data_IF_192952642951
#
_entry.id   IF_192952642951
#
_cell.length_a   1.000
_cell.length_b   1.000
_cell.length_c   1.000
_cell.angle_alpha   90.00
_cell.angle_beta   90.00
_cell.angle_gamma   90.00
#
_symmetry.space_group_name_H-M   'P 1'
#
loop_
_entity.id
_entity.type
_entity.pdbx_description
1 polymer ?
#
# COMPACT_ATOMS: atom_id res chain seq x y z
N UNK A 1 1.34 -36.43 -14.45
CA UNK A 1 1.40 -36.01 -13.20
C UNK A 1 0.26 -35.28 -12.94
N UNK A 2 -0.88 -35.86 -11.86
CA UNK A 2 -2.56 -35.70 -12.24
C UNK A 2 -2.28 -34.94 -11.04
N UNK A 3 -2.92 -34.10 -10.28
CA UNK A 3 -3.47 -33.75 -8.92
C UNK A 3 -5.03 -33.86 -9.06
N UNK A 4 -5.32 -34.63 -8.69
CA UNK A 4 -7.30 -34.58 -8.65
C UNK A 4 -7.11 -34.21 -7.13
N UNK A 5 -7.88 -33.20 -6.98
CA UNK A 5 -8.56 -32.58 -5.89
C UNK A 5 -9.57 -33.49 -5.15
N UNK A 6 -10.06 -34.27 -4.36
CA UNK A 6 -11.06 -35.07 -4.18
C UNK A 6 -12.58 -33.71 -3.71
N UNK A 7 -13.25 -34.82 -4.53
CA UNK A 7 -14.39 -33.83 -4.42
C UNK A 7 -15.60 -34.52 -3.38
N UNK A 8 -15.73 -34.02 -2.33
CA UNK A 8 -16.89 -34.22 -1.10
C UNK A 8 -17.87 -34.47 -1.64
N UNK A 9 -18.20 -35.79 -2.01
CA UNK A 9 -19.75 -36.40 -2.14
C UNK A 9 -20.39 -35.73 -0.94
N UNK A 10 -21.63 -35.13 -1.14
CA UNK A 10 -22.70 -35.17 -0.44
C UNK A 10 -23.32 -36.44 0.15
N UNK A 11 -23.11 -37.16 0.90
CA UNK A 11 -23.94 -38.72 1.24
C UNK A 11 -24.24 -38.52 2.80
N UNK A 12 -25.58 -38.45 3.59
CA UNK A 12 -25.89 -39.81 4.56
C UNK A 12 -27.21 -39.09 4.62
N UNK A 13 -28.06 -39.73 3.92
CA UNK A 13 -29.39 -39.61 4.82
C UNK A 13 -29.08 -41.00 5.80
N UNK A 14 -29.46 -40.38 7.12
CA UNK A 14 -28.92 -41.48 8.23
C UNK A 14 -30.37 -41.28 8.63
N UNK A 15 -31.73 -41.73 8.49
CA UNK A 15 -32.26 -42.32 9.05
C UNK A 15 -32.48 -42.98 10.48
N UNK A 16 -32.42 -42.31 11.81
CA UNK A 16 -32.00 -42.92 13.49
C UNK A 16 -33.51 -42.91 14.10
N UNK A 17 -34.80 -43.88 13.68
CA UNK A 17 -35.11 -43.88 14.63
C UNK A 17 -34.95 -44.56 15.27
N UNK A 18 -34.35 -44.43 16.64
CA UNK A 18 -34.45 -45.35 17.56
C UNK A 18 -34.10 -45.10 18.83
N UNK A 19 -34.21 -44.42 19.92
CA UNK A 19 -34.96 -45.15 21.39
C UNK A 19 -35.29 -44.93 22.51
N UNK A 20 -36.61 -45.61 22.62
CA UNK A 20 -37.96 -45.44 23.43
C UNK A 20 -37.23 -46.38 24.39
N UNK A 21 -36.56 -46.44 25.60
CA UNK A 21 -36.55 -47.59 26.49
C UNK A 21 -37.16 -47.40 27.76
N UNK A 22 -38.06 -48.09 27.99
CA UNK A 22 -38.98 -48.04 29.32
C UNK A 22 -38.29 -47.25 30.79
N UNK A 23 -39.54 -46.42 31.05
CA UNK A 23 -39.08 -46.86 32.74
C UNK A 23 -40.60 -46.53 32.83
N UNK A 24 -41.10 -47.41 33.63
CA UNK A 24 -42.37 -47.76 33.93
C UNK A 24 -42.62 -47.21 35.65
N UNK A 25 -43.63 -46.46 35.89
CA UNK A 25 -43.54 -46.19 37.42
C UNK A 25 -44.38 -44.98 37.54
N UNK A 26 -46.16 -45.46 37.52
CA UNK A 26 -46.96 -44.08 37.42
C UNK A 26 -46.95 -43.27 38.61
N UNK A 27 -47.28 -42.07 38.15
CA UNK A 27 -48.53 -41.39 39.15
C UNK A 27 -48.94 -39.98 37.63
N UNK A 28 -50.36 -39.43 37.68
CA UNK A 28 -50.37 -38.29 37.25
C UNK A 28 -50.42 -37.88 35.72
N UNK A 29 -51.07 -38.09 34.39
CA UNK A 29 -51.16 -38.16 33.10
C UNK A 29 -51.68 -37.13 32.23
N UNK A 30 -51.58 -36.13 32.53
CA UNK A 30 -51.97 -34.99 31.88
C UNK A 30 -51.22 -33.64 32.31
N UNK A 31 -50.40 -33.39 32.91
CA UNK A 31 -49.11 -32.46 33.13
C UNK A 31 -48.43 -32.58 31.88
N UNK A 32 -47.56 -34.09 32.02
CA UNK A 32 -46.21 -34.04 31.26
C UNK A 32 -46.47 -33.91 29.71
N UNK A 33 -47.13 -34.48 29.21
CA UNK A 33 -47.36 -34.26 27.79
C UNK A 33 -47.22 -32.54 27.49
N UNK A 34 -47.95 -31.93 28.37
CA UNK A 34 -47.89 -30.31 27.59
C UNK A 34 -46.89 -29.90 27.57
N UNK A 35 -45.79 -30.29 28.53
CA UNK A 35 -44.40 -29.51 28.60
C UNK A 35 -43.46 -30.48 27.51
N UNK A 36 -43.50 -31.90 27.29
CA UNK A 36 -42.78 -31.95 25.97
C UNK A 36 -43.29 -31.62 25.02
N UNK A 37 -44.49 -31.49 24.59
CA UNK A 37 -44.92 -30.93 23.52
C UNK A 37 -45.11 -29.46 23.60
N UNK A 38 -44.56 -28.78 24.09
CA UNK A 38 -43.70 -27.50 24.34
C UNK A 38 -42.23 -27.53 24.10
N UNK A 39 -41.48 -28.38 24.49
CA UNK A 39 -40.22 -27.82 24.53
C UNK A 39 -39.95 -28.61 23.09
N UNK A 40 -40.58 -29.78 22.46
CA UNK A 40 -40.20 -30.05 20.62
C UNK A 40 -41.25 -28.78 19.84
N UNK A 41 -42.04 -27.99 20.21
CA UNK A 41 -42.53 -27.08 19.37
C UNK A 41 -41.02 -25.67 19.66
N UNK A 42 -40.59 -25.50 20.58
CA UNK A 42 -39.07 -24.72 21.06
C UNK A 42 -38.16 -25.52 20.26
N UNK A 43 -38.09 -26.71 20.06
CA UNK A 43 -37.09 -27.35 19.45
C UNK A 43 -36.76 -26.86 17.67
N UNK A 44 -38.44 -27.20 17.16
CA UNK A 44 -38.73 -27.05 15.76
C UNK A 44 -38.61 -25.46 15.65
N UNK A 45 -38.76 -24.67 16.22
CA UNK A 45 -38.65 -23.03 16.04
C UNK A 45 -37.24 -22.66 16.11
N UNK A 46 -36.54 -23.23 16.92
CA UNK A 46 -34.65 -22.96 16.68
C UNK A 46 -34.01 -23.44 15.70
N UNK A 47 -34.05 -24.73 15.13
CA UNK A 47 -34.32 -25.22 13.93
C UNK A 47 -34.82 -24.49 12.61
N UNK A 48 -35.55 -24.21 12.62
CA UNK A 48 -36.48 -23.01 11.65
C UNK A 48 -35.44 -22.06 11.94
N UNK A 49 -35.60 -21.22 12.92
CA UNK A 49 -34.25 -19.94 12.72
C UNK A 49 -32.80 -20.48 12.21
N UNK A 50 -32.05 -21.62 12.85
CA UNK A 50 -30.92 -21.98 12.34
C UNK A 50 -30.54 -22.36 10.93
N UNK A 51 -31.98 -22.90 10.56
CA UNK A 51 -32.18 -22.98 8.99
C UNK A 51 -31.88 -21.33 8.37
N UNK A 52 -32.94 -20.81 8.46
CA UNK A 52 -32.58 -19.24 7.77
C UNK A 52 -31.30 -18.57 8.00
N UNK A 53 -30.72 -18.71 9.64
CA UNK A 53 -29.51 -17.89 9.97
C UNK A 53 -28.17 -18.58 9.21
N UNK A 54 -28.44 -19.89 8.65
CA UNK A 54 -27.37 -20.50 7.90
C UNK A 54 -27.80 -20.10 6.56
N UNK A 55 -28.74 -19.98 6.01
CA UNK A 55 -28.81 -19.62 4.47
C UNK A 55 -28.68 -18.09 4.51
N UNK A 56 -29.11 -17.11 5.14
CA UNK A 56 -28.36 -15.70 5.41
C UNK A 56 -26.45 -16.02 5.18
N UNK A 57 -26.13 -16.79 6.29
CA UNK A 57 -24.65 -16.60 6.21
C UNK A 57 -24.22 -17.36 4.83
N UNK A 58 -25.00 -18.22 4.63
CA UNK A 58 -24.05 -18.69 3.07
C UNK A 58 -24.04 -17.77 2.37
N UNK A 59 -25.59 -17.05 2.11
CA UNK A 59 -25.44 -15.96 0.89
C UNK A 59 -24.37 -14.69 1.60
N UNK A 60 -24.12 -14.17 2.56
CA UNK A 60 -23.62 -13.31 2.29
C UNK A 60 -21.77 -13.66 2.16
N UNK A 61 -21.97 -14.74 2.40
CA UNK A 61 -20.69 -15.46 1.94
C UNK A 61 -20.15 -15.48 0.92
N UNK A 62 -21.27 -15.83 -0.09
CA UNK A 62 -20.93 -16.15 -1.52
C UNK A 62 -20.93 -14.42 -2.06
N UNK A 63 -21.56 -13.38 -1.54
CA UNK A 63 -21.63 -12.31 -2.05
C UNK A 63 -20.60 -11.59 -1.56
N UNK A 64 -19.69 -11.86 -0.74
CA UNK A 64 -18.31 -11.32 -0.13
C UNK A 64 -17.27 -12.27 -1.02
N UNK A 65 -17.27 -13.26 -0.97
CA UNK A 65 -16.35 -14.27 -1.98
C UNK A 65 -16.48 -13.51 -3.76
N UNK A 66 -17.53 -13.55 -3.93
CA UNK A 66 -17.78 -12.55 -5.65
C UNK A 66 -17.64 -11.36 -5.22
N UNK A 67 -17.76 -10.54 -4.53
CA UNK A 67 -16.80 -8.94 -3.84
C UNK A 67 -15.01 -9.27 -4.14
N UNK A 68 -14.89 -10.02 -3.71
CA UNK A 68 -13.20 -10.65 -3.65
C UNK A 68 -12.94 -10.94 -5.26
N UNK A 69 -13.34 -11.68 -5.75
CA UNK A 69 -13.13 -12.15 -7.22
C UNK A 69 -12.85 -10.41 -7.94
N UNK A 70 -14.16 -10.03 -7.73
CA UNK A 70 -14.22 -9.04 -8.92
C UNK A 70 -13.11 -7.60 -8.33
N UNK A 71 -13.03 -7.82 -7.03
CA UNK A 71 -11.71 -6.77 -6.18
C UNK A 71 -10.31 -7.51 -6.96
N UNK A 72 -9.90 -8.57 -7.55
CA UNK A 72 -9.02 -9.15 -8.07
C UNK A 72 -8.83 -8.59 -9.22
N UNK A 73 -10.03 -9.13 -10.24
CA UNK A 73 -9.93 -9.11 -11.31
C UNK A 73 -9.62 -7.17 -12.01
N UNK A 74 -9.97 -6.39 -11.28
CA UNK A 74 -9.68 -5.18 -11.10
C UNK A 74 -8.35 -4.46 -10.80
N UNK A 75 -7.46 -5.28 -10.27
CA UNK A 75 -6.57 -5.04 -9.70
C UNK A 75 -5.24 -5.22 -10.18
N UNK A 76 -5.85 -6.79 -11.03
CA UNK A 76 -4.51 -7.38 -12.17
C UNK A 76 -5.35 -6.39 -13.45
N UNK A 77 -6.14 -6.14 -14.05
CA UNK A 77 -6.58 -4.82 -14.50
C UNK A 77 -5.40 -3.74 -14.69
N UNK A 78 -6.05 -2.51 -13.24
CA UNK A 78 -5.03 -1.96 -12.93
C UNK A 78 -3.13 -2.08 -12.41
N UNK A 79 -2.54 -3.26 -12.70
CA UNK A 79 -1.52 -3.89 -12.63
C UNK A 79 -1.23 -3.63 -14.07
N UNK A 80 -2.20 -3.99 -15.08
CA UNK A 80 -1.84 -4.30 -16.54
C UNK A 80 -1.70 -2.67 -17.00
N UNK A 81 -2.72 -2.15 -16.63
CA UNK A 81 -2.64 -0.67 -17.36
C UNK A 81 -1.72 0.35 -16.43
N UNK A 82 -0.92 0.20 -15.48
CA UNK A 82 0.27 1.07 -14.96
C UNK A 82 1.56 0.12 -15.55
N UNK A 83 1.76 -0.99 -15.80
CA UNK A 83 2.51 -1.89 -17.18
C UNK A 83 2.76 -1.07 -18.05
N UNK A 84 1.60 -1.02 -18.86
CA UNK A 84 1.20 -0.58 -20.19
C UNK A 84 1.99 1.26 -20.10
N UNK A 85 1.21 2.06 -19.12
CA UNK A 85 1.94 3.09 -18.78
C UNK A 85 2.91 3.33 -18.58
N UNK A 86 3.74 2.51 -18.04
CA UNK A 86 5.25 2.97 -17.60
C UNK A 86 5.95 2.51 -19.04
N UNK A 87 5.63 1.54 -19.68
CA UNK A 87 6.18 1.25 -21.09
C UNK A 87 5.71 2.33 -21.74
N UNK A 88 4.48 2.87 -21.81
CA UNK A 88 4.81 4.23 -22.71
C UNK A 88 5.25 5.59 -22.66
N UNK A 89 5.45 5.49 -21.24
CA UNK A 89 6.45 6.32 -20.51
C UNK A 89 7.70 6.43 -20.85
N UNK A 90 8.16 5.38 -21.07
CA UNK A 90 9.54 5.24 -21.33
C UNK A 90 9.84 4.87 -23.03
N UNK A 91 8.75 5.15 -23.52
CA UNK A 91 8.76 5.72 -25.43
C UNK A 91 8.35 7.22 -25.61
N UNK A 92 7.88 8.13 -24.45
CA UNK A 92 7.72 9.48 -24.85
C UNK A 92 9.11 10.36 -24.35
N UNK A 93 9.90 9.64 -24.28
CA UNK A 93 11.30 10.11 -23.82
C UNK A 93 12.30 10.21 -25.34
N UNK A 94 11.49 9.93 -26.36
CA UNK A 94 11.89 9.77 -27.56
C UNK A 94 11.23 10.89 -28.86
N UNK A 95 9.93 11.13 -28.40
CA UNK A 95 9.49 12.34 -29.55
C UNK A 95 8.28 12.97 -28.72
N UNK A 96 8.65 14.27 -29.15
CA UNK A 96 7.58 15.43 -29.32
C UNK A 96 6.37 15.90 -29.70
N UNK A 97 5.72 16.35 -29.30
CA UNK A 97 4.25 16.73 -29.13
C UNK A 97 3.02 15.16 -28.53
N UNK A 98 2.76 16.06 -27.60
CA UNK A 98 0.99 16.30 -27.91
C UNK A 98 0.48 17.18 -26.48
N UNK A 99 -0.04 17.95 -26.30
CA UNK A 99 -0.79 19.16 -25.28
C UNK A 99 -1.86 18.24 -24.93
N UNK A 100 -2.31 18.60 -23.60
CA UNK A 100 -3.41 18.38 -22.70
C UNK A 100 -3.22 16.82 -21.99
N UNK A 101 -2.48 17.37 -20.75
CA UNK A 101 -2.34 17.08 -19.58
C UNK A 101 -1.73 17.57 -18.46
N UNK A 102 -2.39 18.96 -18.16
CA UNK A 102 -1.24 19.95 -17.74
C UNK A 102 -1.31 19.95 -16.20
N UNK A 103 -1.84 18.98 -15.77
CA UNK A 103 -1.80 18.52 -14.16
C UNK A 103 -1.07 17.45 -14.01
N UNK A 104 -0.72 16.19 -14.79
CA UNK A 104 -0.04 15.37 -14.91
C UNK A 104 1.30 15.57 -15.14
N UNK A 105 1.65 16.47 -16.26
CA UNK A 105 3.14 16.75 -17.12
C UNK A 105 3.61 17.86 -15.41
N UNK A 106 3.62 18.52 -15.18
CA UNK A 106 4.10 18.87 -13.95
C UNK A 106 5.21 18.32 -13.05
N UNK A 107 4.68 17.46 -12.35
CA UNK A 107 5.03 16.24 -11.60
C UNK A 107 6.06 15.66 -11.85
N UNK A 108 6.17 14.89 -13.65
CA UNK A 108 6.94 14.33 -14.78
C UNK A 108 8.30 15.46 -14.44
N UNK A 109 7.69 16.10 -15.44
CA UNK A 109 8.29 17.18 -15.42
C UNK A 109 9.67 17.45 -13.99
N UNK A 110 9.27 17.99 -13.08
CA UNK A 110 9.87 18.22 -11.85
C UNK A 110 10.95 17.08 -11.61
N UNK A 111 10.09 15.94 -11.44
CA UNK A 111 11.20 14.54 -11.19
C UNK A 111 12.79 14.25 -11.95
N UNK A 112 12.48 14.70 -13.61
CA UNK A 112 13.13 14.68 -14.52
C UNK A 112 14.27 15.59 -14.79
N UNK A 113 13.43 17.02 -14.14
CA UNK A 113 14.73 18.22 -13.67
C UNK A 113 15.43 18.04 -12.63
N UNK A 114 14.80 17.48 -11.21
CA UNK A 114 15.53 17.11 -10.25
C UNK A 114 16.62 16.32 -10.30
N UNK A 115 16.07 14.97 -11.37
CA UNK A 115 17.38 13.36 -11.21
C UNK A 115 18.50 14.32 -11.83
N UNK A 116 18.17 15.32 -13.27
CA UNK A 116 19.34 15.83 -13.85
C UNK A 116 20.09 16.81 -12.95
N UNK A 117 19.21 17.83 -11.97
CA UNK A 117 20.08 18.45 -11.31
C UNK A 117 21.23 17.80 -9.85
N UNK A 118 20.34 16.15 -9.37
CA UNK A 118 21.43 15.47 -8.99
C UNK A 118 23.00 14.95 -9.13
N UNK A 119 22.71 14.44 -10.41
CA UNK A 119 23.61 13.37 -11.47
C UNK A 119 24.58 15.00 -11.67
N UNK A 120 24.24 16.30 -11.77
CA UNK A 120 25.11 17.35 -11.96
C UNK A 120 25.68 17.72 -10.88
N UNK A 121 24.78 17.74 -9.54
CA UNK A 121 25.33 18.32 -8.26
C UNK A 121 26.88 17.16 -7.35
N UNK A 122 26.56 16.24 -8.26
CA UNK A 122 27.63 14.80 -7.83
C UNK A 122 28.92 15.34 -8.73
N UNK A 123 28.42 15.79 -10.15
CA UNK A 123 30.07 16.02 -10.57
C UNK A 123 30.33 17.64 -9.92
N UNK A 124 29.44 18.71 -9.78
CA UNK A 124 29.89 19.92 -9.07
C UNK A 124 30.92 19.78 -7.66
N UNK A 125 30.24 19.14 -7.15
CA UNK A 125 31.05 18.48 -5.93
C UNK A 125 32.32 17.63 -5.82
N UNK A 126 32.46 17.16 -6.83
CA UNK A 126 33.60 16.30 -7.29
C UNK A 126 34.71 17.43 -7.98
N UNK A 127 34.52 18.47 -8.52
CA UNK A 127 35.37 19.84 -9.23
C UNK A 127 35.79 20.16 -8.00
N UNK A 128 34.60 20.79 -7.20
CA UNK A 128 35.01 21.75 -5.98
C UNK A 128 36.11 20.78 -5.01
N UNK A 129 36.08 19.79 -4.32
CA UNK A 129 37.12 19.00 -4.17
C UNK A 129 38.09 18.66 -4.61
N UNK A 130 38.32 18.54 -5.97
CA UNK A 130 39.62 18.51 -6.75
C UNK A 130 40.22 19.60 -6.43
N UNK A 131 39.24 20.81 -6.78
CA UNK A 131 40.48 21.89 -6.84
C UNK A 131 41.15 22.06 -5.67
N UNK A 132 40.04 22.21 -4.55
CA UNK A 132 40.63 22.39 -2.77
C UNK A 132 42.13 21.19 -2.68
N UNK A 133 42.38 19.74 -3.27
CA UNK A 133 43.08 18.80 -3.05
C UNK A 133 44.61 19.44 -3.90
N UNK A 134 43.92 19.84 -5.00
CA UNK A 134 45.10 20.69 -6.05
C UNK A 134 45.43 21.58 -5.36
N UNK A 135 45.04 22.09 -4.63
CA UNK A 135 45.59 24.07 -4.43
C UNK A 135 45.43 24.83 -5.28
N UNK A 136 44.46 24.55 -5.90
CA UNK A 136 43.99 25.61 -7.08
C UNK A 136 43.92 26.74 -6.45
N UNK A 137 44.59 28.03 -7.51
CA UNK A 137 44.17 29.46 -6.92
C UNK A 137 42.84 30.26 -6.69
N UNK A 138 43.00 31.09 -5.95
CA UNK A 138 42.42 31.75 -5.38
C UNK A 138 40.66 32.15 -6.35
N UNK A 139 41.09 32.78 -7.57
CA UNK A 139 40.24 33.18 -8.56
C UNK A 139 39.60 31.72 -9.59
N UNK A 140 40.67 31.11 -9.22
CA UNK A 140 39.97 29.39 -9.87
C UNK A 140 38.81 28.69 -8.75
N UNK A 141 39.18 28.79 -7.74
CA UNK A 141 38.31 28.13 -6.48
C UNK A 141 36.86 29.00 -6.39
N UNK A 142 36.90 30.68 -6.60
CA UNK A 142 36.28 31.23 -6.97
C UNK A 142 34.86 30.88 -8.39
N UNK A 143 35.67 30.76 -9.12
CA UNK A 143 34.73 30.38 -10.44
C UNK A 143 34.40 29.43 -9.81
N UNK A 144 34.79 28.20 -9.46
CA UNK A 144 34.38 27.06 -9.23
C UNK A 144 32.59 27.45 -8.04
N UNK A 145 33.54 27.78 -7.64
CA UNK A 145 32.38 28.04 -5.72
C UNK A 145 31.32 28.81 -6.45
N UNK A 146 31.56 29.64 -7.11
CA UNK A 146 30.15 30.22 -7.67
C UNK A 146 29.32 29.64 -9.05
N UNK A 147 29.91 28.88 -9.29
CA UNK A 147 29.23 27.83 -10.51
C UNK A 147 28.60 26.97 -9.72
N UNK A 148 28.94 26.20 -8.47
CA UNK A 148 28.31 25.74 -7.04
C UNK A 148 27.34 26.09 -7.01
N UNK A 149 27.21 27.69 -6.04
CA UNK A 149 26.19 28.45 -5.49
C UNK A 149 25.17 28.41 -6.99
N UNK A 150 25.29 28.85 -8.16
CA UNK A 150 24.70 28.91 -9.17
C UNK A 150 23.71 27.63 -9.34
N UNK A 151 24.15 26.34 -9.21
CA UNK A 151 23.66 25.23 -9.56
C UNK A 151 22.98 24.81 -8.06
N UNK A 152 22.69 25.57 -7.31
CA UNK A 152 21.87 25.18 -5.78
C UNK A 152 21.12 26.42 -6.30
N UNK A 153 21.10 27.70 -6.65
CA UNK A 153 19.74 28.61 -7.08
C UNK A 153 18.88 27.89 -8.41
N UNK A 154 19.40 27.06 -9.21
CA UNK A 154 18.56 26.11 -10.24
C UNK A 154 17.53 25.69 -9.58
N UNK A 155 18.41 24.72 -8.62
CA UNK A 155 16.96 23.33 -7.50
C UNK A 155 15.71 24.47 -6.83
N UNK A 156 16.24 25.80 -6.31
CA UNK A 156 15.32 26.34 -5.98
C UNK A 156 14.43 26.80 -7.00
N UNK A 157 14.72 27.47 -8.27
CA UNK A 157 14.05 27.74 -9.28
C UNK A 157 12.76 26.79 -9.79
N UNK A 158 13.71 25.77 -10.06
CA UNK A 158 12.57 23.94 -10.23
C UNK A 158 11.86 23.79 -9.21
N UNK A 159 12.18 23.64 -7.96
CA UNK A 159 11.32 23.14 -6.55
C UNK A 159 10.03 25.07 -6.62
N UNK A 160 10.77 26.15 -7.15
CA UNK A 160 9.62 26.93 -6.99
C UNK A 160 8.70 27.00 -8.02
N UNK A 161 8.86 26.76 -9.14
CA UNK A 161 8.10 26.42 -10.60
C UNK A 161 7.35 25.24 -10.00
N UNK A 162 7.80 24.28 -9.15
CA UNK A 162 7.33 23.06 -9.48
C UNK A 162 5.40 23.32 -8.21
N UNK A 163 5.95 24.38 -7.10
CA UNK A 163 5.18 24.33 -5.88
C UNK A 163 3.87 25.19 -6.23
N UNK A 164 4.24 25.86 -7.88
CA UNK A 164 3.11 27.09 -8.28
C UNK A 164 2.42 25.97 -8.79
N UNK A 165 2.49 24.91 -9.43
CA UNK A 165 1.71 24.35 -9.96
C UNK A 165 1.15 23.24 -9.13
N UNK A 166 2.27 22.30 -8.66
CA UNK A 166 1.52 21.52 -7.62
C UNK A 166 2.72 21.45 -6.14
N UNK A 167 2.04 22.02 -5.07
CA UNK A 167 3.05 21.80 -3.88
C UNK A 167 2.69 20.41 -3.22
N UNK A 168 1.74 19.59 -3.39
CA UNK A 168 2.01 18.31 -2.69
C UNK A 168 2.40 17.54 -3.36
N UNK A 169 2.83 17.34 -4.63
CA UNK A 169 3.96 16.55 -5.59
C UNK A 169 4.99 17.13 -4.87
N UNK A 170 5.72 18.45 -4.91
CA UNK A 170 6.60 18.80 -3.94
C UNK A 170 7.32 18.52 -2.12
N UNK A 171 5.68 18.46 -1.33
CA UNK A 171 5.88 17.78 0.07
C UNK A 171 6.04 16.47 0.15
N UNK A 172 5.20 15.46 -0.88
CA UNK A 172 4.63 14.16 -0.53
C UNK A 172 4.63 13.27 -1.88
N UNK A 173 5.39 13.99 -2.76
CA UNK A 173 5.41 13.44 -4.48
C UNK A 173 6.72 12.08 -4.44
N UNK A 174 6.99 11.28 -5.42
CA UNK A 174 7.99 10.26 -5.31
C UNK A 174 9.14 10.84 -5.81
N UNK A 175 9.44 11.74 -5.98
CA UNK A 175 10.64 12.00 -6.15
C UNK A 175 11.97 12.41 -4.99
N UNK A 176 11.53 12.04 -3.83
CA UNK A 176 12.66 11.19 -2.98
C UNK A 176 12.74 9.40 -2.72
N UNK A 177 13.69 9.30 -1.99
CA UNK A 177 13.67 8.00 -1.89
C UNK A 177 12.64 8.15 -0.68
N UNK A 178 11.87 6.78 0.26
CA UNK A 178 10.87 6.82 1.32
C UNK A 178 11.99 7.01 2.56
N UNK A 179 13.38 6.58 2.80
CA UNK A 179 14.17 7.04 3.61
C UNK A 179 14.68 8.45 3.81
N UNK A 180 15.24 9.08 2.27
CA UNK A 180 14.78 10.66 2.82
C UNK A 180 13.86 11.32 3.05
N UNK A 181 12.31 10.63 2.74
CA UNK A 181 11.49 11.49 3.21
C UNK A 181 11.24 11.49 4.32
N UNK A 182 11.93 10.65 5.02
CA UNK A 182 11.75 10.89 6.62
C UNK A 182 12.40 11.73 7.46
N UNK A 183 13.29 11.89 7.24
CA UNK A 183 14.30 13.51 7.21
C UNK A 183 13.81 14.77 6.44
N UNK A 184 12.39 14.74 5.80
CA UNK A 184 12.17 15.84 5.23
C UNK A 184 10.74 16.70 5.97
N UNK A 185 11.11 17.86 5.96
CA UNK A 185 10.16 18.74 6.27
C UNK A 185 9.90 20.08 5.30
N UNK A 186 9.31 21.26 5.63
CA UNK A 186 8.60 22.01 5.04
C UNK A 186 10.04 22.88 4.59
N UNK A 187 11.14 22.88 5.47
CA UNK A 187 12.18 23.75 5.20
C UNK A 187 13.36 23.00 4.78
N UNK A 188 13.29 21.53 4.47
CA UNK A 188 14.16 20.98 3.87
C UNK A 188 14.48 19.78 4.51
N UNK A 189 15.66 19.58 4.31
CA UNK A 189 16.42 18.39 5.82
C UNK A 189 16.09 18.88 7.04
N UNK A 190 15.74 17.62 7.95
CA UNK A 190 15.40 17.66 9.90
C UNK A 190 16.81 17.03 9.97
N UNK A 191 17.69 17.72 10.27
CA UNK A 191 19.27 16.80 10.83
C UNK A 191 18.68 16.27 12.04
N UNK A 192 17.80 16.50 12.98
CA UNK A 192 17.80 16.68 14.09
C UNK A 192 17.27 15.03 14.33
N UNK A 193 16.58 14.71 13.61
CA UNK A 193 15.85 13.00 13.47
C UNK A 193 17.05 12.40 13.21
N UNK A 194 18.44 12.27 12.36
CA UNK A 194 19.11 11.74 11.50
C UNK A 194 20.33 11.84 13.00
N UNK A 195 20.47 13.03 13.74
CA UNK A 195 21.13 13.15 14.32
C UNK A 195 20.85 12.20 16.06
N UNK A 196 19.55 11.83 16.67
CA UNK A 196 19.02 11.28 17.37
C UNK A 196 19.22 9.64 16.88
N UNK A 197 18.71 9.18 15.60
CA UNK A 197 19.31 8.37 15.25
C UNK A 197 21.01 7.85 15.81
N UNK A 198 21.52 8.72 15.11
CA UNK A 198 23.01 8.24 15.45
C UNK A 198 23.34 8.26 16.86
N UNK A 199 22.78 9.41 17.67
CA UNK A 199 23.33 9.03 19.21
C UNK A 199 22.72 8.04 19.66
N UNK A 200 21.64 7.31 19.55
CA UNK A 200 20.97 6.27 19.95
C UNK A 200 22.15 4.74 20.06
N UNK A 201 22.81 5.02 18.81
CA UNK A 201 24.12 3.77 18.36
C UNK A 201 25.27 4.27 18.81
N UNK A 202 25.49 5.27 18.48
CA UNK A 202 26.84 5.80 19.37
C UNK A 202 26.61 5.37 21.37
N UNK A 203 26.00 5.90 21.82
CA UNK A 203 25.83 5.64 23.47
C UNK A 203 26.45 4.23 23.53
N UNK A 204 25.90 3.00 23.18
CA UNK A 204 26.28 2.41 24.02
C UNK A 204 27.95 1.68 23.06
N UNK A 205 28.11 2.33 22.65
CA UNK A 205 29.85 2.52 21.88
C UNK A 205 30.85 2.61 22.70
N UNK A 206 30.33 4.20 23.58
CA UNK A 206 31.25 4.87 24.70
C UNK A 206 30.92 4.15 26.13
N UNK A 207 30.54 3.16 26.40
CA UNK A 207 30.72 2.59 27.35
C UNK A 207 31.33 1.19 27.24
#
# INVERSE_FOLDING_TARGET
MGDTSPRTSGSTDGDMDQNNLMYDGGHVGESSDRSKEKMDQKTVRRLAQNREAARKSRLRKKAYVQQLENSRLKLTQLEQELQRARQQGVFISSSGDQAHSTTGNGAMAFDAEYRRWQEDKNRKMKELSSALDSHASEPELRTIVEAVLAHYEELFRIKSNAAKNDVFHLLSGMWKTPAERCFLWLGGFRSSDLLKLIASQVEPLTE
#
